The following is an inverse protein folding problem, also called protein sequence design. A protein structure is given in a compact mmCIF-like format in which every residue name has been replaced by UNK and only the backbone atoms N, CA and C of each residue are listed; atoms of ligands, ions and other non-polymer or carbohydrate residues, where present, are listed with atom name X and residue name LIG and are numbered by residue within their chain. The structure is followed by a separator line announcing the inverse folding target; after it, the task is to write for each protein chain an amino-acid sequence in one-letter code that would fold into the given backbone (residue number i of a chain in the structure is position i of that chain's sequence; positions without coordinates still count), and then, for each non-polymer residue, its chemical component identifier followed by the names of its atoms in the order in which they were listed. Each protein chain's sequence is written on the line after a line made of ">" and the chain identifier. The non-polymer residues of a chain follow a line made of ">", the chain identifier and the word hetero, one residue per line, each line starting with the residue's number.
data_IF_920285404800
#
_entry.id   IF_920285404800
#
_cell.length_a   1.000
_cell.length_b   1.000
_cell.length_c   1.000
_cell.angle_alpha   90.00
_cell.angle_beta   90.00
_cell.angle_gamma   90.00
#
_symmetry.space_group_name_H-M   'P 1'
#
loop_
_entity.id
_entity.type
_entity.pdbx_description
1 polymer ?
#
# COMPACT_ATOMS: atom_id res chain seq x y z
N UNK A 1 -3.67 -18.98 0.29
CA UNK A 1 -3.58 -19.20 1.22
C UNK A 1 -4.77 -18.48 1.83
N UNK A 2 -5.53 -18.81 2.91
CA UNK A 2 -5.99 -18.01 3.67
C UNK A 2 -5.67 -17.46 4.70
N UNK A 3 -5.50 -16.14 5.18
CA UNK A 3 -4.80 -15.42 5.52
C UNK A 3 -5.32 -14.62 6.88
N UNK A 4 -7.00 -15.00 7.03
CA UNK A 4 -7.44 -15.11 7.77
C UNK A 4 -7.17 -15.97 9.20
N UNK A 5 -6.29 -16.63 9.18
CA UNK A 5 -5.78 -17.31 10.44
C UNK A 5 -5.12 -17.35 10.83
N UNK A 6 -3.89 -16.00 10.22
CA UNK A 6 -2.26 -15.88 10.23
C UNK A 6 -2.63 -15.37 11.86
N UNK A 7 -1.73 -15.78 12.71
CA UNK A 7 -1.40 -15.36 14.25
C UNK A 7 -0.28 -14.51 14.33
N UNK A 8 -0.04 -13.72 15.52
CA UNK A 8 0.94 -12.68 15.39
C UNK A 8 2.89 -13.34 15.30
N UNK A 9 2.57 -14.64 15.50
CA UNK A 9 4.12 -15.80 15.24
C UNK A 9 4.28 -15.99 13.78
N UNK A 10 2.98 -16.39 13.68
CA UNK A 10 2.99 -16.47 11.55
C UNK A 10 3.38 -15.03 10.75
N UNK A 11 2.79 -14.11 11.32
CA UNK A 11 3.54 -12.53 10.90
C UNK A 11 4.62 -12.27 10.87
N UNK A 12 5.22 -13.09 11.51
CA UNK A 12 6.21 -11.93 12.55
C UNK A 12 7.79 -12.41 11.37
N UNK A 13 7.97 -13.57 10.34
CA UNK A 13 8.80 -13.09 9.62
C UNK A 13 8.55 -12.39 8.20
N UNK A 14 7.18 -12.44 8.14
CA UNK A 14 6.93 -11.50 6.89
C UNK A 14 7.31 -9.86 7.44
N UNK A 15 7.05 -9.27 8.43
CA UNK A 15 6.92 -8.02 9.04
C UNK A 15 8.49 -7.55 9.12
N UNK A 16 9.91 -8.62 9.79
CA UNK A 16 10.88 -8.86 9.90
C UNK A 16 11.61 -8.53 8.67
N UNK A 17 11.34 -9.55 7.45
CA UNK A 17 11.40 -9.31 6.02
C UNK A 17 11.33 -7.54 5.23
N UNK A 18 10.12 -7.33 5.15
CA UNK A 18 9.53 -6.17 4.91
C UNK A 18 10.40 -5.39 5.67
N UNK A 19 10.72 -4.98 7.37
CA UNK A 19 11.12 -4.04 7.78
C UNK A 19 12.73 -3.69 7.12
N UNK A 20 13.31 -4.84 6.98
CA UNK A 20 14.86 -4.54 6.29
C UNK A 20 14.73 -4.99 4.45
N UNK A 21 13.66 -5.16 3.74
CA UNK A 21 13.71 -4.69 2.22
C UNK A 21 13.45 -3.66 2.16
N UNK A 22 12.23 -2.94 2.78
CA UNK A 22 12.18 -2.09 2.03
C UNK A 22 12.49 -0.56 2.49
N UNK A 23 13.44 -0.56 2.83
CA UNK A 23 14.45 0.47 3.71
C UNK A 23 14.37 1.63 2.26
N UNK A 24 14.56 1.37 0.96
CA UNK A 24 14.38 2.21 -0.67
C UNK A 24 12.89 2.02 -0.96
N UNK A 25 12.12 1.84 -0.19
CA UNK A 25 10.71 1.39 -0.82
C UNK A 25 10.01 3.77 -0.82
N UNK A 26 9.61 3.84 -2.21
CA UNK A 26 9.27 5.27 -2.17
C UNK A 26 8.41 5.92 -1.32
N UNK A 27 7.37 5.05 -0.78
CA UNK A 27 6.25 5.59 -0.05
C UNK A 27 6.54 5.73 1.67
N UNK A 28 7.55 4.88 1.91
CA UNK A 28 8.49 4.52 3.36
C UNK A 28 9.53 5.49 3.45
N UNK A 29 10.34 5.95 2.15
CA UNK A 29 10.89 7.18 2.45
C UNK A 29 10.35 8.52 2.52
N UNK A 30 9.33 8.32 2.27
CA UNK A 30 8.53 9.76 2.44
C UNK A 30 7.41 9.84 3.91
N UNK A 31 7.62 8.27 4.01
CA UNK A 31 6.62 8.60 5.59
C UNK A 31 7.60 8.60 6.67
N UNK A 32 8.86 8.17 6.32
CA UNK A 32 10.11 7.60 7.49
C UNK A 32 11.22 8.94 6.85
N UNK A 33 11.93 9.81 6.90
CA UNK A 33 12.79 10.33 5.43
C UNK A 33 14.27 10.01 6.48
N UNK A 34 14.11 9.92 7.37
CA UNK A 34 15.57 9.50 8.32
C UNK A 34 15.69 8.18 8.13
N UNK A 35 17.06 7.87 7.55
CA UNK A 35 17.25 6.35 6.96
C UNK A 35 17.77 5.31 8.10
N UNK A 36 18.54 5.88 9.25
CA UNK A 36 18.51 5.06 10.03
C UNK A 36 17.85 4.61 10.95
N UNK A 37 16.14 5.65 11.07
CA UNK A 37 14.95 5.32 11.64
C UNK A 37 14.23 4.61 11.04
N UNK A 38 14.64 3.97 9.37
CA UNK A 38 13.36 3.80 8.92
C UNK A 38 13.07 2.65 8.52
N UNK A 39 13.87 1.38 8.94
CA UNK A 39 13.30 -0.07 9.46
C UNK A 39 12.25 -0.13 10.35
N UNK A 40 12.70 0.21 11.85
CA UNK A 40 12.38 0.64 13.09
C UNK A 40 11.11 0.91 12.52
N UNK A 41 10.91 2.01 11.76
CA UNK A 41 9.53 2.51 11.40
C UNK A 41 8.49 1.41 10.58
N UNK A 42 8.81 0.76 9.75
CA UNK A 42 8.67 -0.29 8.85
C UNK A 42 7.95 -1.16 9.67
N UNK A 43 8.96 -1.73 10.33
CA UNK A 43 8.68 -2.78 11.14
C UNK A 43 7.38 -2.67 12.04
N UNK A 44 7.33 -1.79 13.03
CA UNK A 44 6.45 -1.14 13.71
C UNK A 44 5.00 -0.60 12.98
N UNK A 45 4.98 -0.04 11.80
CA UNK A 45 3.89 0.19 10.79
C UNK A 45 3.52 -1.18 10.12
N UNK A 46 4.56 -2.32 10.10
CA UNK A 46 3.60 -3.73 9.39
C UNK A 46 3.06 -4.28 10.57
N UNK A 47 3.88 -3.92 11.85
CA UNK A 47 3.07 -4.78 13.54
C UNK A 47 1.76 -4.50 13.61
N UNK A 48 1.73 -3.08 13.42
CA UNK A 48 0.55 -2.21 13.86
C UNK A 48 -0.56 -2.78 12.77
N UNK A 49 -0.47 -2.76 11.67
CA UNK A 49 -1.21 -2.34 10.45
C UNK A 49 -1.76 -3.61 10.03
N UNK A 50 -0.76 -4.59 9.81
CA UNK A 50 -1.08 -5.86 9.33
C UNK A 50 -2.03 -7.03 9.91
N UNK A 51 -2.07 -7.00 11.21
CA UNK A 51 -2.79 -7.49 12.01
C UNK A 51 -4.73 -7.02 11.65
N UNK A 52 -4.78 -6.01 11.83
CA UNK A 52 -5.95 -5.74 11.24
C UNK A 52 -6.09 -5.48 9.80
N UNK A 53 -5.80 -5.56 8.80
CA UNK A 53 -5.81 -5.91 7.27
C UNK A 53 -5.89 -7.01 7.22
N UNK A 54 -5.23 -7.91 7.30
CA UNK A 54 -5.43 -9.91 7.88
C UNK A 54 -7.37 -9.84 8.41
N UNK A 55 -7.72 -8.63 9.36
CA UNK A 55 -8.51 -8.96 10.19
C UNK A 55 -9.60 -8.75 9.31
N UNK A 56 -9.39 -7.64 8.42
CA UNK A 56 -10.59 -7.32 7.15
C UNK A 56 -10.57 -8.17 6.25
N UNK A 57 -9.82 -9.14 5.82
CA UNK A 57 -9.53 -9.46 4.85
C UNK A 57 -9.10 -8.38 3.26
N UNK A 58 -8.31 -7.32 4.28
CA UNK A 58 -8.04 -6.98 2.97
C UNK A 58 -6.48 -6.86 2.29
N UNK A 59 -6.04 -8.16 2.77
CA UNK A 59 -4.85 -8.17 2.42
C UNK A 59 -4.53 -9.52 1.85
N UNK A 60 -3.37 -9.58 0.57
CA UNK A 60 -2.86 -10.16 -0.23
C UNK A 60 -1.40 -10.69 0.32
N UNK A 61 -0.89 -11.75 0.07
CA UNK A 61 0.16 -11.77 0.28
C UNK A 61 0.97 -12.99 -0.24
N UNK A 62 2.25 -12.71 -1.10
CA UNK A 62 2.63 -13.93 -2.07
C UNK A 62 3.15 -14.72 -1.15
N UNK A 63 3.57 -15.90 -2.38
CA UNK A 63 4.21 -17.49 -2.31
C UNK A 63 5.44 -17.35 -3.03
N UNK A 64 6.40 -17.13 -2.16
CA UNK A 64 6.75 -17.32 -1.00
C UNK A 64 6.35 -15.82 -0.30
N UNK A 65 6.38 -15.63 0.98
CA UNK A 65 5.50 -14.59 1.78
C UNK A 65 6.78 -13.32 1.88
N UNK A 66 6.89 -12.86 0.82
CA UNK A 66 7.73 -11.10 0.98
C UNK A 66 7.47 -10.16 0.36
N UNK A 67 6.11 -10.09 0.06
CA UNK A 67 5.15 -8.79 -0.58
C UNK A 67 3.89 -9.12 -0.17
N UNK A 68 3.16 -7.87 -0.17
CA UNK A 68 1.73 -8.05 0.56
C UNK A 68 1.11 -6.91 -0.65
N UNK A 69 0.01 -7.75 -1.01
CA UNK A 69 -0.75 -6.28 -1.17
C UNK A 69 -2.13 -6.03 -0.45
N UNK A 70 -2.25 -4.54 -0.06
CA UNK A 70 -3.78 -4.28 0.92
C UNK A 70 -4.63 -3.58 -0.14
N UNK A 71 -5.53 -3.77 -0.34
CA UNK A 71 -6.82 -3.40 -0.84
C UNK A 71 -7.44 -2.48 0.57
N UNK A 72 -7.53 -1.14 0.26
CA UNK A 72 -8.30 -0.52 1.29
C UNK A 72 -9.19 0.30 -0.09
N UNK A 73 -10.88 0.14 0.67
CA UNK A 73 -11.82 1.83 0.02
C UNK A 73 -11.00 2.80 0.31
N UNK A 74 -11.79 3.56 -0.77
CA UNK A 74 -11.21 5.02 -1.08
C UNK A 74 -11.55 6.15 0.33
N UNK A 75 -12.49 5.76 0.97
CA UNK A 75 -12.85 6.42 2.06
C UNK A 75 -12.36 5.35 3.72
N UNK A 76 -11.86 4.76 3.41
CA UNK A 76 -10.96 3.81 4.75
C UNK A 76 -11.10 4.79 5.76
N UNK A 77 -11.18 4.61 7.01
CA UNK A 77 -10.87 4.92 8.08
C UNK A 77 -9.31 6.16 8.42
N UNK A 78 -9.72 7.53 8.86
CA UNK A 78 -8.53 7.87 9.13
C UNK A 78 -7.56 7.74 9.43
N UNK A 79 -6.09 7.36 8.99
CA UNK A 79 -5.32 7.00 10.41
C UNK A 79 -5.51 7.97 11.59
N UNK A 80 -6.01 7.29 12.22
CA UNK A 80 -5.66 7.61 14.17
C UNK A 80 -4.21 6.93 14.52
N UNK A 81 -3.30 8.24 14.60
CA UNK A 81 -2.57 7.67 15.38
C UNK A 81 -2.84 7.08 17.36
N UNK A 82 -2.80 5.65 16.87
CA UNK A 82 -3.38 5.15 18.30
C UNK A 82 -3.01 5.67 19.28
N UNK A 83 -3.99 5.76 20.21
CA UNK A 83 -3.84 6.21 22.06
C UNK A 83 -3.56 5.18 22.21
N UNK A 84 -2.10 5.12 22.86
CA UNK A 84 -1.61 3.52 23.73
C UNK A 84 -1.31 2.41 23.05
N UNK A 85 0.29 2.20 22.39
CA UNK A 85 0.48 0.99 22.30
C UNK A 85 2.01 1.25 20.95
N UNK A 86 2.13 0.45 20.00
CA UNK A 86 3.08 0.16 19.31
C UNK A 86 3.83 1.11 18.15
N UNK A 87 2.60 2.29 18.25
CA UNK A 87 3.01 3.46 17.38
C UNK A 87 2.69 4.54 18.59
N UNK A 88 2.50 4.64 19.68
CA UNK A 88 3.36 5.74 20.65
C UNK A 88 4.45 6.37 20.44
N UNK A 89 5.40 5.93 19.47
CA UNK A 89 6.46 6.22 19.11
C UNK A 89 6.70 6.59 17.27
N UNK A 90 5.80 6.65 16.59
CA UNK A 90 5.56 7.56 15.44
C UNK A 90 5.42 8.72 15.86
N UNK A 91 6.39 10.02 15.82
CA UNK A 91 6.64 11.00 15.13
C UNK A 91 5.60 11.92 15.54
N UNK A 92 4.56 12.69 15.44
CA UNK A 92 3.21 13.75 15.12
C UNK A 92 3.65 13.40 13.38
N UNK A 93 5.17 13.63 13.32
CA UNK A 93 5.60 13.87 11.87
C UNK A 93 5.47 12.72 10.85
N UNK A 94 5.52 11.97 11.27
CA UNK A 94 5.27 10.54 10.69
C UNK A 94 4.16 10.65 10.31
N UNK A 95 2.89 10.66 11.56
CA UNK A 95 1.44 9.76 11.26
C UNK A 95 0.77 11.32 10.35
N UNK A 96 0.99 12.35 10.42
CA UNK A 96 0.84 13.57 9.85
C UNK A 96 1.33 13.22 8.09
N UNK A 97 2.24 12.74 7.78
CA UNK A 97 2.65 12.46 6.55
C UNK A 97 1.56 10.99 5.71
N UNK A 98 1.52 10.13 6.55
CA UNK A 98 0.80 9.27 6.15
C UNK A 98 -0.67 9.21 5.93
N UNK A 99 -1.33 10.27 6.94
CA UNK A 99 -2.80 11.19 6.72
C UNK A 99 -2.23 11.84 5.38
N UNK A 100 -1.41 13.19 5.36
CA UNK A 100 -1.54 13.60 4.14
C UNK A 100 -1.46 13.00 2.73
N UNK A 101 -0.75 11.89 2.76
CA UNK A 101 -0.54 10.75 1.26
C UNK A 101 -2.25 10.20 1.24
N UNK A 102 -2.67 9.72 1.83
CA UNK A 102 -3.99 8.79 2.17
C UNK A 102 -5.13 9.85 1.67
N UNK A 103 -5.24 11.34 2.58
CA UNK A 103 -6.21 12.49 1.86
C UNK A 103 -5.70 13.04 0.41
N UNK A 104 -4.90 12.92 0.05
CA UNK A 104 -4.43 13.26 -1.22
C UNK A 104 -4.85 12.61 -2.63
N UNK A 105 -4.27 11.10 -1.85
CA UNK A 105 -5.32 9.86 -2.78
C UNK A 105 -6.68 10.04 -2.81
N UNK A 106 -7.32 9.99 -1.72
CA UNK A 106 -8.58 9.75 -1.38
C UNK A 106 -9.57 11.12 -2.52
N UNK A 107 -8.77 12.51 -2.47
CA UNK A 107 -9.36 13.08 -3.12
C UNK A 107 -9.06 12.97 -4.80
N UNK A 108 -8.00 12.70 -4.89
CA UNK A 108 -7.39 12.87 -6.72
C UNK A 108 -8.64 11.46 -7.08
N UNK A 109 -8.35 10.14 -6.22
CA UNK A 109 -9.89 9.33 -6.82
C UNK A 109 -11.33 9.64 -6.82
N UNK A 110 -11.58 10.58 -5.48
CA UNK A 110 -12.95 11.28 -5.71
C UNK A 110 -12.81 12.19 -7.00
N UNK A 111 -12.10 12.97 -7.39
CA UNK A 111 -11.99 13.45 -8.62
C UNK A 111 -12.41 12.84 -9.86
N UNK A 112 -11.86 11.55 -10.03
CA UNK A 112 -10.95 10.72 -11.53
C UNK A 112 -12.32 9.42 -11.92
N UNK A 113 -13.14 9.20 -10.33
CA UNK A 113 -14.01 7.83 -10.25
C UNK A 113 -15.28 8.02 -10.17
N UNK A 114 -16.07 7.96 -10.72
CA UNK A 114 -17.64 8.48 -10.45
C UNK A 114 -17.87 7.72 -9.22
N UNK A 115 -18.87 8.96 -8.53
CA UNK A 115 -18.84 8.37 -7.27
C UNK A 115 -19.59 6.89 -6.33
N UNK A 116 -20.25 6.37 -7.73
CA UNK A 116 -21.39 5.66 -7.77
C UNK A 116 -20.42 4.79 -7.71
N UNK A 117 -19.25 4.04 -8.18
CA UNK A 117 -18.74 3.05 -8.62
C UNK A 117 -17.65 2.78 -7.12
N UNK A 118 -17.77 1.42 -6.23
CA UNK A 118 -17.05 0.84 -5.48
C UNK A 118 -15.73 1.22 -6.04
N UNK A 119 -14.74 1.26 -4.89
CA UNK A 119 -13.19 1.39 -5.42
C UNK A 119 -12.58 0.84 -3.91
N UNK A 120 -11.14 0.21 -4.63
CA UNK A 120 -10.03 -0.55 -3.98
C UNK A 120 -9.25 0.23 -4.43
N UNK A 121 -8.46 1.00 -3.38
CA UNK A 121 -6.66 1.68 -3.48
C UNK A 121 -5.71 0.24 -3.02
N UNK A 122 -4.98 -0.28 -4.03
CA UNK A 122 -3.67 -1.06 -4.01
C UNK A 122 -2.84 -0.33 -3.63
N UNK A 123 -2.44 -0.66 -2.65
CA UNK A 123 -1.04 -0.26 -2.03
C UNK A 123 0.01 -1.26 -2.00
N UNK A 124 0.81 -1.94 -2.61
CA UNK A 124 1.80 -3.12 -2.84
C UNK A 124 3.34 -2.60 -1.74
N UNK A 125 3.55 -3.47 -1.16
CA UNK A 125 4.77 -3.56 -0.17
C UNK A 125 5.68 -4.84 -0.64
N UNK A 126 6.20 -4.50 -1.46
CA UNK A 126 7.52 -5.10 -1.97
C UNK A 126 8.89 -4.65 -2.64
N UNK A 127 9.78 -4.96 -2.43
CA UNK A 127 11.13 -4.67 -3.24
C UNK A 127 10.86 -4.81 -4.59
N UNK A 128 10.56 -4.07 -5.50
CA UNK A 128 10.31 -4.30 -6.59
C UNK A 128 11.38 -4.13 -8.00
N UNK A 129 12.72 -4.17 -7.32
CA UNK A 129 13.95 -4.78 -7.60
C UNK A 129 14.01 -6.17 -7.57
N UNK A 130 13.79 -6.73 -6.75
CA UNK A 130 13.74 -7.95 -6.11
C UNK A 130 12.77 -9.06 -6.41
N UNK A 131 11.58 -8.48 -5.94
CA UNK A 131 10.00 -9.31 -5.85
C UNK A 131 9.29 -8.73 -7.10
N UNK A 132 9.60 -8.37 -8.12
CA UNK A 132 8.92 -8.02 -9.04
C UNK A 132 7.84 -8.76 -9.60
N UNK A 133 8.32 -10.15 -9.69
CA UNK A 133 7.16 -10.96 -10.46
C UNK A 133 6.25 -11.68 -9.42
N UNK A 134 6.40 -11.46 -8.19
CA UNK A 134 5.67 -11.77 -6.79
C UNK A 134 4.67 -10.21 -6.76
N UNK A 135 4.91 -9.04 -6.56
CA UNK A 135 4.39 -8.17 -7.31
C UNK A 135 3.51 -7.88 -8.19
N UNK A 136 3.67 -8.56 -9.45
CA UNK A 136 2.79 -8.60 -10.35
C UNK A 136 1.53 -9.45 -10.62
N UNK A 137 2.03 -11.03 -9.45
CA UNK A 137 1.36 -11.89 -9.33
C UNK A 137 -0.27 -11.35 -8.53
N UNK A 138 0.27 -10.69 -6.97
CA UNK A 138 -0.15 -9.91 -6.15
C UNK A 138 -1.50 -8.73 -7.01
N UNK A 139 -0.59 -8.15 -8.27
CA UNK A 139 -1.58 -7.18 -9.03
C UNK A 139 -2.47 -8.20 -9.87
N UNK A 140 -1.96 -8.96 -10.40
CA UNK A 140 -3.37 -10.21 -11.09
C UNK A 140 -4.51 -11.03 -10.02
N UNK A 141 -4.05 -10.96 -8.93
CA UNK A 141 -4.86 -11.49 -8.04
C UNK A 141 -6.04 -10.18 -7.64
N UNK A 142 -5.53 -8.93 -7.10
CA UNK A 142 -6.31 -7.78 -6.78
C UNK A 142 -7.33 -7.85 -8.33
N UNK A 143 -6.60 -8.00 -9.58
CA UNK A 143 -7.61 -7.79 -10.62
C UNK A 143 -8.85 -8.41 -11.06
N UNK A 144 -8.33 -9.67 -10.55
CA UNK A 144 -9.33 -10.92 -10.49
C UNK A 144 -10.76 -10.87 -9.13
N UNK A 145 -10.37 -10.08 -8.42
CA UNK A 145 -11.05 -9.67 -7.33
C UNK A 145 -11.76 -8.61 -7.82
N UNK A 146 -11.08 -7.42 -8.25
CA UNK A 146 -11.49 -6.60 -8.84
C UNK A 146 -13.07 -6.94 -9.73
N UNK A 147 -12.82 -7.85 -11.10
CA UNK A 147 -13.64 -8.24 -12.11
C UNK A 147 -14.90 -8.77 -11.03
N UNK A 148 -14.31 -9.85 -10.34
CA UNK A 148 -15.42 -10.66 -9.59
C UNK A 148 -16.41 -9.55 -8.27
N UNK A 149 -15.73 -9.02 -8.12
CA UNK A 149 -16.36 -8.06 -6.68
C UNK A 149 -16.91 -6.54 -7.69
N UNK A 150 -16.60 -6.44 -8.47
CA UNK A 150 -17.31 -5.19 -9.67
C UNK A 150 -17.05 -3.55 -9.21
N UNK A 151 -15.58 -3.37 -8.59
CA UNK A 151 -14.91 -2.25 -8.06
C UNK A 151 -14.10 -1.83 -9.02
N UNK A 152 -14.17 -0.60 -9.05
CA UNK A 152 -12.35 0.01 -9.48
C UNK A 152 -11.39 0.12 -8.76
N UNK A 153 -10.34 -0.76 -9.38
CA UNK A 153 -9.07 -1.10 -8.96
C UNK A 153 -8.27 0.31 -8.77
N UNK A 154 -7.72 0.46 -7.82
CA UNK A 154 -6.67 2.01 -7.95
C UNK A 154 -5.10 1.49 -7.52
N UNK A 155 -4.18 1.36 -8.50
CA UNK A 155 -2.54 1.35 -7.83
C UNK A 155 -2.14 2.51 -7.85
N UNK A 156 -1.91 2.88 -5.89
CA UNK A 156 -1.24 3.77 -5.55
C UNK A 156 0.00 3.76 -5.89
N UNK A 157 1.08 4.78 -6.44
CA UNK A 157 2.77 4.35 -6.25
C UNK A 157 3.31 6.05 -6.47
N UNK A 158 4.40 5.89 -5.65
CA UNK A 158 5.73 6.87 -5.66
C UNK A 158 6.69 6.74 -6.63
N UNK A 159 6.38 4.69 -7.02
CA UNK A 159 7.32 4.11 -7.88
C UNK A 159 7.43 4.27 -9.51
N UNK A 160 7.79 4.15 -9.93
CA UNK A 160 7.51 3.76 -11.49
C UNK A 160 8.36 2.47 -11.83
N UNK A 161 8.59 1.59 -10.96
CA UNK A 161 9.05 0.51 -11.53
C UNK A 161 8.51 -0.86 -11.65
N UNK A 162 7.06 -0.63 -11.62
CA UNK A 162 5.70 -1.53 -12.54
C UNK A 162 4.62 -0.68 -13.14
N UNK A 163 5.39 0.74 -13.36
CA UNK A 163 4.07 1.29 -13.99
C UNK A 163 3.48 0.57 -15.60
N UNK A 164 4.62 0.97 -16.35
CA UNK A 164 4.98 0.12 -17.81
C UNK A 164 4.30 -1.47 -17.99
N UNK A 165 4.85 -2.01 -16.80
CA UNK A 165 4.04 -3.67 -16.54
C UNK A 165 2.79 -3.78 -16.26
N UNK A 166 2.19 -3.01 -15.33
CA UNK A 166 0.71 -2.54 -14.94
C UNK A 166 -0.08 -2.36 -16.62
N UNK A 167 0.37 -0.94 -16.82
CA UNK A 167 -0.31 -0.65 -18.28
C UNK A 167 -0.94 -1.45 -19.23
N UNK A 168 0.65 -3.08 -19.43
CA UNK A 168 0.47 -4.05 -20.53
C UNK A 168 -0.17 -5.09 -19.57
N UNK A 169 -0.74 -4.57 -18.49
CA UNK A 169 -2.47 -5.87 -17.73
C UNK A 169 -3.49 -5.20 -17.61
N UNK A 170 -3.23 -3.57 -18.58
CA UNK A 170 -4.85 -2.90 -18.80
C UNK A 170 -4.99 -2.05 -17.55
N UNK A 171 -4.05 -1.63 -16.76
CA UNK A 171 -4.06 -0.52 -16.02
C UNK A 171 -4.14 0.68 -16.95
N UNK A 172 -4.54 1.72 -16.79
CA UNK A 172 -4.43 3.21 -17.54
C UNK A 172 -4.07 4.19 -16.63
N UNK A 173 -2.89 4.57 -16.37
CA UNK A 173 -2.40 5.86 -15.86
C UNK A 173 -3.40 7.19 -15.79
N UNK A 174 -4.21 7.78 -14.57
CA UNK A 174 -5.79 8.20 -14.78
C UNK A 174 -4.81 9.82 -13.84
N UNK A 175 -3.93 9.71 -13.15
CA UNK A 175 -3.09 10.64 -12.59
C UNK A 175 -1.46 10.50 -12.30
N UNK A 176 -0.64 11.79 -12.97
CA UNK A 176 1.17 11.83 -12.29
C UNK A 176 1.32 13.24 -11.97
N UNK A 177 1.47 13.02 -11.41
CA UNK A 177 2.45 14.63 -10.65
C UNK A 177 3.12 14.91 -9.61
N UNK A 178 4.01 15.62 -9.06
CA UNK A 178 5.00 15.51 -8.29
C UNK A 178 3.77 15.86 -6.98
N UNK A 179 4.28 15.07 -6.16
CA UNK A 179 2.95 14.61 -4.67
C UNK A 179 3.63 15.78 -3.45
N UNK A 180 2.80 16.83 -3.66
CA UNK A 180 3.09 18.61 -3.24
C UNK A 180 4.28 18.78 -3.22
N UNK A 181 4.80 19.73 -2.74
CA UNK A 181 6.14 20.23 -2.69
C UNK A 181 7.74 18.91 -2.00
N UNK A 182 7.52 17.78 -2.55
CA UNK A 182 8.20 16.87 -2.92
C UNK A 182 8.71 16.25 -3.64
N UNK A 183 10.00 15.72 -4.16
CA UNK A 183 10.59 15.52 -5.72
C UNK A 183 10.03 13.58 -5.26
N UNK A 184 9.12 13.50 -4.97
CA UNK A 184 8.39 12.35 -5.02
C UNK A 184 6.80 12.52 -5.69
N UNK A 185 7.19 11.67 -7.13
CA UNK A 185 6.01 11.38 -8.29
C UNK A 185 4.92 10.59 -8.05
N UNK A 186 3.57 10.95 -7.32
CA UNK A 186 2.27 10.44 -7.20
C UNK A 186 1.85 9.93 -8.53
N UNK A 187 2.15 8.75 -8.82
CA UNK A 187 1.69 8.06 -10.31
C UNK A 187 0.45 7.14 -9.62
N UNK A 188 -0.86 7.12 -9.79
CA UNK A 188 -2.00 6.69 -9.52
C UNK A 188 -2.88 5.85 -11.39
N UNK A 189 -2.81 4.64 -11.29
CA UNK A 189 -3.24 4.23 -12.16
C UNK A 189 -4.99 3.21 -12.51
N UNK A 190 -5.79 3.09 -12.75
CA UNK A 190 -6.81 2.61 -12.66
C UNK A 190 -7.30 1.52 -13.95
N UNK A 191 -7.42 0.32 -13.13
CA UNK A 191 -8.20 -0.77 -13.70
C UNK A 191 -9.69 -1.10 -13.28
N UNK A 192 -10.34 -1.38 -14.46
CA UNK A 192 -11.77 -1.83 -14.04
C UNK A 192 -12.86 -0.46 -13.87
N UNK A 193 -12.50 0.40 -15.01
CA UNK A 193 -13.08 1.83 -15.23
C UNK A 193 -14.60 1.95 -15.86
#
# INVERSE_FOLDING_TARGET
>A
MELSHWDKKEQAPLVEFLGASLLSHPLMMYYCPDRDKREKFITRYMEHNLPRWIQTGTVLVSDPAHAVGVLLPKNAPEYRSPSKGALSMLSVDHSRRIQSHRNVTRNIVGVMIPREKPVQVLTLFGNAAAQKQELLQLVSEAQDLADEKQFVLVYDTFSRRLVDALENQGFSTGYQRNFLDTHFIQTLMTYNI
#
